data_IF_768597729209
#
_entry.id   IF_768597729209
#
_cell.length_a   1.000
_cell.length_b   1.000
_cell.length_c   1.000
_cell.angle_alpha   90.00
_cell.angle_beta   90.00
_cell.angle_gamma   90.00
#
_symmetry.space_group_name_H-M   'P 1'
#
loop_
_entity.id
_entity.type
_entity.pdbx_description
1 polymer ?
#
# COMPACT_ATOMS: atom_id res chain seq x y z
N UNK A 1 -74.03 2.98 -8.36
CA UNK A 1 -73.21 1.93 -7.62
C UNK A 1 -73.25 0.79 -8.32
N UNK A 2 -71.87 0.36 -8.78
CA UNK A 2 -70.36 0.51 -8.55
C UNK A 2 -69.56 -0.48 -8.95
N UNK A 3 -68.51 -0.41 -10.56
CA UNK A 3 -67.93 -1.42 -10.98
C UNK A 3 -66.44 -0.48 -10.70
N UNK A 4 -65.67 -0.66 -9.56
CA UNK A 4 -64.06 -0.66 -9.91
C UNK A 4 -63.87 -2.13 -10.16
N UNK A 5 -63.83 -2.45 -11.44
CA UNK A 5 -63.06 -3.33 -12.03
C UNK A 5 -61.97 -3.56 -11.35
N UNK A 6 -61.82 -4.87 -10.53
CA UNK A 6 -60.66 -4.85 -9.98
C UNK A 6 -59.38 -5.70 -10.56
N UNK A 7 -58.53 -4.68 -11.59
CA UNK A 7 -57.38 -5.22 -12.64
C UNK A 7 -56.39 -5.57 -12.10
N UNK A 8 -56.04 -5.18 -10.78
CA UNK A 8 -54.95 -5.06 -10.26
C UNK A 8 -54.44 -6.63 -9.43
N UNK A 9 -55.58 -7.47 -9.70
CA UNK A 9 -55.10 -8.95 -8.88
C UNK A 9 -54.01 -9.94 -9.57
N UNK A 10 -52.97 -9.55 -8.70
CA UNK A 10 -51.65 -10.19 -9.38
C UNK A 10 -51.95 -12.07 -9.07
N UNK A 11 -51.95 -12.45 -10.07
CA UNK A 11 -52.45 -13.96 -10.26
C UNK A 11 -51.39 -14.56 -8.88
N UNK A 12 -51.89 -14.96 -7.49
CA UNK A 12 -51.20 -15.48 -6.72
C UNK A 12 -50.08 -16.96 -7.48
N UNK A 13 -49.00 -16.65 -7.78
CA UNK A 13 -47.82 -17.68 -7.83
C UNK A 13 -47.88 -18.50 -7.00
N UNK A 14 -47.17 -19.74 -7.28
CA UNK A 14 -46.94 -20.91 -6.44
C UNK A 14 -45.57 -20.40 -5.84
N UNK A 15 -45.82 -20.73 -4.17
CA UNK A 15 -44.14 -20.13 -3.68
C UNK A 15 -43.37 -21.03 -3.93
N UNK A 16 -42.45 -20.23 -4.45
CA UNK A 16 -41.18 -20.33 -5.29
C UNK A 16 -40.15 -21.45 -3.70
N UNK A 17 -40.24 -22.62 -4.34
CA UNK A 17 -39.64 -23.60 -3.51
C UNK A 17 -38.25 -23.82 -3.23
N UNK A 18 -37.36 -22.86 -3.26
CA UNK A 18 -36.66 -22.12 -3.10
C UNK A 18 -36.34 -21.59 -1.81
N UNK A 19 -35.26 -22.59 -0.49
CA UNK A 19 -35.12 -21.47 0.96
C UNK A 19 -34.21 -20.35 0.24
N UNK A 20 -34.90 -18.83 0.46
CA UNK A 20 -33.89 -18.07 0.71
C UNK A 20 -33.12 -18.23 1.43
N UNK A 21 -31.40 -18.64 1.41
CA UNK A 21 -30.24 -18.82 1.55
C UNK A 21 -30.04 -17.11 2.31
N UNK A 22 -29.74 -17.32 3.73
CA UNK A 22 -28.62 -16.08 4.34
C UNK A 22 -27.33 -16.73 4.50
N UNK A 23 -26.48 -15.77 3.68
CA UNK A 23 -24.96 -16.08 3.49
C UNK A 23 -24.45 -16.06 5.16
N UNK A 24 -24.91 -16.25 6.23
CA UNK A 24 -24.32 -16.02 7.25
C UNK A 24 -24.79 -17.42 8.15
N UNK A 25 -25.83 -17.90 7.38
CA UNK A 25 -25.86 -19.32 7.82
C UNK A 25 -25.64 -20.72 7.45
N UNK A 26 -24.85 -20.58 6.06
CA UNK A 26 -24.03 -21.20 5.32
C UNK A 26 -23.18 -22.00 5.99
N UNK A 27 -23.05 -23.30 5.86
CA UNK A 27 -21.77 -23.73 6.74
C UNK A 27 -20.21 -23.52 5.77
N UNK A 28 -19.64 -23.81 6.32
CA UNK A 28 -17.72 -22.97 5.85
C UNK A 28 -17.73 -24.10 4.76
N UNK A 29 -18.23 -25.42 4.27
CA UNK A 29 -18.13 -25.89 3.28
C UNK A 29 -19.11 -25.54 1.91
N UNK A 30 -20.30 -25.13 2.20
CA UNK A 30 -20.67 -25.10 1.48
C UNK A 30 -20.67 -23.52 1.13
N UNK A 31 -20.58 -22.86 2.11
CA UNK A 31 -19.51 -21.04 1.51
C UNK A 31 -18.72 -20.89 0.77
N UNK A 32 -17.32 -22.07 0.99
CA UNK A 32 -16.26 -21.68 0.05
C UNK A 32 -16.90 -22.66 -1.40
N UNK A 33 -17.78 -23.09 -1.58
CA UNK A 33 -18.38 -23.95 -2.56
C UNK A 33 -19.31 -22.68 -3.57
N UNK A 34 -19.97 -21.89 -2.81
CA UNK A 34 -21.05 -20.70 -3.30
C UNK A 34 -20.19 -19.47 -3.92
N UNK A 35 -19.69 -19.32 -2.69
CA UNK A 35 -18.80 -17.81 -2.88
C UNK A 35 -17.49 -17.93 -3.32
N UNK A 36 -16.72 -19.14 -3.48
CA UNK A 36 -15.35 -18.94 -3.55
C UNK A 36 -14.55 -19.04 -2.38
N UNK A 37 -13.41 -19.29 -2.36
CA UNK A 37 -12.21 -19.89 -1.38
C UNK A 37 -12.40 -18.59 -0.33
N UNK A 38 -12.66 -18.31 0.85
CA UNK A 38 -12.10 -17.31 1.53
C UNK A 38 -10.40 -17.94 1.37
N UNK A 39 -10.12 -16.77 1.00
CA UNK A 39 -8.61 -16.63 1.49
C UNK A 39 -8.17 -15.59 2.70
N UNK A 40 -7.73 -16.81 3.65
CA UNK A 40 -7.73 -15.91 4.54
C UNK A 40 -6.09 -15.13 4.50
N UNK A 41 -5.35 -15.10 5.56
CA UNK A 41 -4.06 -14.62 5.73
C UNK A 41 -3.29 -15.06 4.75
N UNK A 42 -2.89 -14.20 3.74
CA UNK A 42 -2.31 -15.09 2.60
C UNK A 42 -0.18 -14.54 3.02
N UNK A 43 0.06 -15.81 3.18
CA UNK A 43 1.59 -15.76 3.59
C UNK A 43 2.07 -16.38 2.32
N UNK A 44 3.17 -16.24 1.94
CA UNK A 44 4.27 -17.02 1.38
C UNK A 44 5.52 -17.19 1.78
N UNK A 45 6.27 -18.43 1.76
CA UNK A 45 7.69 -18.59 2.92
C UNK A 45 8.50 -19.07 1.13
N UNK A 46 9.30 -17.74 1.63
CA UNK A 46 10.62 -17.94 0.64
C UNK A 46 11.64 -18.30 1.70
N UNK A 47 12.68 -19.38 0.98
CA UNK A 47 13.45 -19.91 2.14
C UNK A 47 13.41 -19.76 3.24
N UNK A 48 13.43 -19.24 4.10
CA UNK A 48 13.03 -19.67 5.55
C UNK A 48 12.60 -18.02 5.99
N UNK A 49 11.83 -17.12 5.10
CA UNK A 49 11.18 -16.22 5.79
C UNK A 49 9.83 -16.70 5.30
N UNK A 50 8.97 -16.22 6.53
CA UNK A 50 7.90 -16.36 6.48
C UNK A 50 7.25 -14.56 5.85
N UNK A 51 6.51 -14.32 4.81
CA UNK A 51 6.46 -13.25 4.42
C UNK A 51 4.58 -12.93 4.63
N UNK A 52 4.10 -11.79 4.86
CA UNK A 52 2.77 -12.35 5.11
C UNK A 52 2.25 -10.68 4.45
N UNK A 53 1.00 -10.91 3.47
CA UNK A 53 0.02 -9.71 2.99
C UNK A 53 -0.52 -8.89 3.76
N UNK A 54 -0.09 -7.86 4.01
CA UNK A 54 -1.09 -7.14 4.89
C UNK A 54 -2.53 -6.44 3.82
N UNK A 55 -3.52 -6.73 3.79
CA UNK A 55 -4.58 -6.45 3.15
C UNK A 55 -4.86 -4.84 3.09
N UNK A 56 -4.72 -4.42 4.30
CA UNK A 56 -5.24 -3.24 4.51
C UNK A 56 -4.43 -2.07 4.02
N UNK A 57 -2.83 -2.51 3.96
CA UNK A 57 -1.74 -1.68 3.40
C UNK A 57 -1.25 -1.68 2.21
N UNK A 58 -1.89 -3.20 1.58
CA UNK A 58 -1.46 -3.67 0.13
C UNK A 58 -0.42 -3.73 -0.16
N UNK A 59 0.32 -4.15 1.13
CA UNK A 59 1.95 -4.16 1.37
C UNK A 59 2.00 -5.35 1.87
N UNK A 60 3.66 -6.22 1.58
CA UNK A 60 4.25 -7.47 2.10
C UNK A 60 4.88 -7.37 3.30
N UNK A 61 4.59 -7.51 4.79
CA UNK A 61 5.25 -7.80 5.67
C UNK A 61 5.87 -9.02 6.11
N UNK A 62 7.05 -8.80 6.60
CA UNK A 62 7.92 -9.90 7.17
C UNK A 62 7.05 -10.61 8.59
N UNK A 63 6.23 -11.84 8.05
CA UNK A 63 5.64 -12.33 9.59
C UNK A 63 6.66 -13.02 10.22
N UNK A 64 7.38 -12.59 10.84
CA UNK A 64 7.69 -13.19 12.38
C UNK A 64 9.02 -12.96 12.38
N UNK A 65 10.11 -12.57 12.83
CA UNK A 65 10.97 -12.32 13.40
C UNK A 65 12.27 -12.35 11.55
N UNK A 66 12.47 -10.99 11.91
CA UNK A 66 13.33 -10.73 10.81
C UNK A 66 14.40 -11.17 10.94
N UNK A 67 15.01 -12.25 9.84
CA UNK A 67 16.56 -12.95 10.48
C UNK A 67 17.72 -11.49 10.46
N UNK A 68 17.81 -11.69 11.88
CA UNK A 68 18.75 -9.98 12.47
C UNK A 68 19.87 -9.61 11.26
N UNK A 69 20.00 -10.58 10.66
CA UNK A 69 21.02 -10.37 8.85
C UNK A 69 20.21 -9.28 8.52
N UNK A 70 19.14 -9.39 7.86
CA UNK A 70 18.51 -8.85 7.01
C UNK A 70 18.34 -7.61 7.08
N UNK A 71 17.52 -7.34 8.41
CA UNK A 71 17.30 -5.85 9.41
C UNK A 71 18.72 -5.37 9.32
N UNK A 72 19.93 -5.88 9.68
CA UNK A 72 21.08 -5.37 10.22
C UNK A 72 21.53 -4.83 8.58
N UNK A 73 21.69 -5.29 7.91
CA UNK A 73 22.03 -4.93 6.17
C UNK A 73 20.96 -4.01 5.82
N UNK A 74 20.24 -4.09 5.77
CA UNK A 74 19.23 -2.89 5.69
C UNK A 74 19.23 -1.78 6.05
N UNK A 75 19.41 -1.65 7.76
CA UNK A 75 19.39 -0.66 8.56
C UNK A 75 21.01 0.08 8.38
N UNK A 76 21.82 -1.42 7.89
CA UNK A 76 23.10 -0.01 7.44
C UNK A 76 23.17 0.47 6.35
N UNK A 77 22.73 0.04 5.16
CA UNK A 77 22.15 0.21 3.96
C UNK A 77 21.48 1.62 3.81
N UNK A 78 20.02 2.08 4.88
CA UNK A 78 19.97 3.34 4.99
C UNK A 78 20.11 4.47 6.09
N UNK A 79 21.69 3.91 6.91
CA UNK A 79 22.42 4.91 7.22
C UNK A 79 23.31 5.23 6.24
N UNK A 80 23.86 4.75 5.58
CA UNK A 80 24.91 5.38 4.46
C UNK A 80 24.21 5.94 3.91
N UNK A 81 22.98 5.67 3.19
CA UNK A 81 22.21 6.51 2.14
C UNK A 81 21.66 8.11 3.03
N UNK A 82 21.64 7.98 4.45
CA UNK A 82 21.46 9.18 4.89
C UNK A 82 22.58 9.96 4.82
N UNK A 83 24.22 8.99 5.64
CA UNK A 83 25.73 10.11 5.86
C UNK A 83 25.77 10.62 4.07
N UNK A 84 25.38 9.61 3.12
CA UNK A 84 25.88 10.31 1.76
C UNK A 84 24.78 11.67 1.20
N UNK A 85 23.63 11.66 2.09
CA UNK A 85 22.61 12.18 1.43
C UNK A 85 23.17 13.74 2.09
N UNK A 86 23.18 13.63 3.51
CA UNK A 86 24.24 14.73 4.40
C UNK A 86 25.24 15.34 3.93
N UNK A 87 26.20 14.42 3.48
CA UNK A 87 27.87 14.50 2.90
C UNK A 87 27.63 15.26 1.46
N UNK A 88 26.30 14.88 0.69
CA UNK A 88 25.66 15.77 -0.63
C UNK A 88 25.93 16.99 -0.55
N UNK A 89 24.49 17.27 0.46
CA UNK A 89 23.98 18.27 0.99
C UNK A 89 24.91 19.40 0.99
N UNK A 90 26.00 18.88 2.03
CA UNK A 90 27.27 19.80 2.66
C UNK A 90 28.28 20.17 1.79
N UNK A 91 27.83 19.50 0.10
CA UNK A 91 28.96 19.70 -0.81
C UNK A 91 28.49 20.57 -1.62
N UNK A 92 26.98 20.47 -2.07
CA UNK A 92 26.12 21.44 -2.63
C UNK A 92 26.20 22.97 -2.02
N UNK A 93 26.46 23.25 -0.30
CA UNK A 93 26.42 24.61 0.31
C UNK A 93 27.75 24.92 0.03
N UNK A 94 28.75 24.02 -0.17
CA UNK A 94 30.42 24.61 -0.02
C UNK A 94 30.25 25.15 -1.43
N UNK A 95 30.04 24.49 -2.56
CA UNK A 95 30.11 25.06 -3.88
C UNK A 95 29.28 26.15 -4.39
N UNK A 96 28.20 26.24 -3.91
CA UNK A 96 27.26 27.70 -3.59
C UNK A 96 27.88 28.90 -3.03
N UNK A 97 28.83 28.22 -1.62
CA UNK A 97 29.31 29.45 -1.31
C UNK A 97 30.30 29.79 -2.04
N UNK A 98 31.68 28.75 -2.24
CA UNK A 98 32.66 28.89 -3.14
C UNK A 98 32.23 29.73 -4.65
N UNK A 99 30.99 29.64 -5.49
CA UNK A 99 30.44 30.41 -6.52
C UNK A 99 30.44 31.90 -6.51
N UNK A 100 29.57 32.00 -5.20
CA UNK A 100 29.30 33.70 -4.51
C UNK A 100 30.65 34.19 -4.58
N UNK A 101 31.33 33.76 -3.67
CA UNK A 101 32.64 34.18 -3.79
C UNK A 101 33.92 34.29 -5.06
N UNK A 102 33.74 33.59 -5.34
CA UNK A 102 34.29 34.08 -6.39
C UNK A 102 33.34 34.74 -7.74
N UNK A 103 31.97 34.90 -7.83
CA UNK A 103 31.16 35.96 -8.60
C UNK A 103 31.97 37.36 -7.44
N UNK A 104 31.81 37.49 -6.81
CA UNK A 104 32.56 38.57 -5.81
C UNK A 104 33.46 39.71 -5.85
N UNK A 105 34.63 38.54 -6.17
CA UNK A 105 36.28 38.51 -6.91
C UNK A 105 36.08 39.18 -8.09
N UNK A 106 35.16 38.65 -8.84
CA UNK A 106 35.48 38.93 -10.28
C UNK A 106 34.41 40.16 -10.23
N UNK A 107 33.52 40.59 -9.50
CA UNK A 107 32.70 41.84 -9.56
C UNK A 107 33.76 42.72 -9.19
N UNK A 108 34.67 43.07 -8.04
CA UNK A 108 35.51 44.01 -7.84
C UNK A 108 36.64 43.80 -8.64
N UNK A 109 37.05 42.86 -9.41
CA UNK A 109 38.04 43.18 -10.80
C UNK A 109 37.60 43.96 -11.27
N UNK A 110 36.41 44.03 -11.96
CA UNK A 110 35.75 44.81 -12.93
C UNK A 110 35.34 46.13 -12.81
N UNK A 111 35.14 46.13 -11.26
CA UNK A 111 34.99 47.57 -10.60
C UNK A 111 36.40 48.64 -10.97
N UNK A 112 37.22 47.62 -10.48
CA UNK A 112 38.91 48.24 -10.27
C UNK A 112 39.32 48.43 -11.82
N UNK A 113 38.90 48.22 -12.65
CA UNK A 113 39.49 47.97 -13.75
C UNK A 113 38.65 49.00 -14.88
N UNK A 114 38.02 49.83 -14.48
CA UNK A 114 36.74 51.20 -14.58
C UNK A 114 37.50 52.24 -14.44
#
# INVERSE_FOLDING_TARGET
MSFLRNSFSIKKTKPRKHVSRNPQKLQAEEMARELGTVYGVIDVKIADQKIIFDAENGDWQTGGAISSGQSHAAQKLKKQTELLQEENNMLKLKVEVLLDLVAESAAEISSTRK
#
